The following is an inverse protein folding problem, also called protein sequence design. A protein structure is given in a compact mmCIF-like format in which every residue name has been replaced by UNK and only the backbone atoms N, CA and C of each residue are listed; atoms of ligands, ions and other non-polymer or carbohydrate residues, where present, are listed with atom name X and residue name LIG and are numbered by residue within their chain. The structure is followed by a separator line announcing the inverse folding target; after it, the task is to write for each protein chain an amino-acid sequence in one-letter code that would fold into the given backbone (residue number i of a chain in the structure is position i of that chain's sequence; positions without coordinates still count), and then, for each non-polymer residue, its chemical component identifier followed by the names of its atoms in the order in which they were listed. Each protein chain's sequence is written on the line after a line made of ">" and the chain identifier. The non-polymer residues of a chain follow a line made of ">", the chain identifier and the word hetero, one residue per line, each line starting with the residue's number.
data_IF_052029067020
#
_entry.id   IF_052029067020
#
_cell.length_a   1.000
_cell.length_b   1.000
_cell.length_c   1.000
_cell.angle_alpha   90.00
_cell.angle_beta   90.00
_cell.angle_gamma   90.00
#
_symmetry.space_group_name_H-M   'P 1'
#
loop_
_entity.id
_entity.type
_entity.pdbx_description
1 polymer ?
#
# COMPACT_ATOMS: atom_id res chain seq x y z
N UNK A 1 -2.55 -21.96 22.53
CA UNK A 1 -3.87 -21.31 22.69
C UNK A 1 -4.31 -22.11 22.33
N UNK A 2 -6.12 -22.76 22.60
CA UNK A 2 -6.94 -22.85 21.94
C UNK A 2 -8.15 -22.20 22.26
N UNK A 3 -8.32 -21.70 20.24
CA UNK A 3 -9.61 -21.01 20.39
C UNK A 3 -10.78 -21.38 19.52
N UNK A 4 -11.85 -21.04 19.62
CA UNK A 4 -12.98 -21.18 18.84
C UNK A 4 -12.90 -19.86 17.38
N UNK A 5 -12.97 -20.41 16.51
CA UNK A 5 -13.23 -18.78 15.05
C UNK A 5 -14.14 -20.04 14.24
N UNK A 6 -14.62 -18.49 13.26
CA UNK A 6 -15.11 -19.08 12.41
C UNK A 6 -14.88 -18.69 10.80
N UNK A 7 -14.71 -19.52 9.95
CA UNK A 7 -14.18 -19.34 8.44
C UNK A 7 -14.87 -18.87 7.53
N UNK A 8 -14.42 -17.86 6.94
CA UNK A 8 -15.37 -17.88 5.77
C UNK A 8 -15.24 -18.96 4.72
N UNK A 9 -16.02 -18.75 3.68
CA UNK A 9 -15.76 -20.05 2.68
C UNK A 9 -14.39 -20.07 1.84
N UNK A 10 -13.88 -19.06 1.54
CA UNK A 10 -12.54 -18.85 0.93
C UNK A 10 -11.45 -19.26 1.55
N UNK A 11 -11.39 -19.17 3.20
CA UNK A 11 -10.53 -19.81 3.43
C UNK A 11 -10.47 -21.12 4.31
N UNK A 12 -11.65 -21.25 4.30
CA UNK A 12 -12.18 -22.77 4.57
C UNK A 12 -11.74 -23.85 3.56
N UNK A 13 -11.54 -23.26 2.13
CA UNK A 13 -11.60 -24.13 1.09
C UNK A 13 -9.88 -23.97 0.69
N UNK A 14 -9.17 -22.47 1.58
CA UNK A 14 -7.58 -22.86 1.45
C UNK A 14 -7.36 -23.61 2.21
N UNK A 15 -7.65 -23.61 3.65
CA UNK A 15 -7.31 -24.26 4.49
C UNK A 15 -7.15 -26.35 3.83
N UNK A 16 -8.42 -26.87 3.19
CA UNK A 16 -8.43 -28.13 2.90
C UNK A 16 -7.47 -28.20 1.42
N UNK A 17 -7.21 -26.87 1.06
CA UNK A 17 -6.24 -27.20 -0.26
C UNK A 17 -5.03 -27.38 0.74
N UNK A 18 -4.36 -26.73 1.50
CA UNK A 18 -3.02 -26.74 2.12
C UNK A 18 -3.10 -28.31 3.11
N UNK A 19 -4.08 -28.77 3.65
CA UNK A 19 -4.67 -30.28 4.42
C UNK A 19 -4.07 -31.06 2.94
N UNK A 20 -4.82 -31.10 1.89
CA UNK A 20 -4.37 -31.78 0.98
C UNK A 20 -2.92 -32.44 0.29
N UNK A 21 -2.65 -31.43 -0.54
CA UNK A 21 -1.18 -30.98 -0.66
C UNK A 21 -0.24 -31.09 -0.13
N UNK A 22 -0.27 -30.30 1.14
CA UNK A 22 1.05 -30.93 1.87
C UNK A 22 0.33 -31.77 3.33
N UNK A 23 -0.46 -32.35 3.43
CA UNK A 23 -0.63 -33.52 4.44
C UNK A 23 -0.95 -32.87 6.16
N UNK A 24 -1.29 -31.43 5.69
CA UNK A 24 -0.93 -30.50 6.84
C UNK A 24 -2.39 -30.83 8.17
N UNK A 25 -1.95 -31.05 9.56
CA UNK A 25 -3.18 -30.87 10.54
C UNK A 25 -3.98 -29.44 10.03
N UNK A 26 -5.58 -29.11 10.41
CA UNK A 26 -6.26 -28.47 10.58
C UNK A 26 -5.44 -27.37 11.11
N UNK A 27 -5.14 -26.98 12.51
CA UNK A 27 -4.69 -26.57 12.95
C UNK A 27 -3.25 -25.52 12.34
N UNK A 28 -2.79 -26.87 12.15
CA UNK A 28 -1.42 -26.41 11.70
C UNK A 28 -1.71 -25.69 10.01
N UNK A 29 -3.05 -25.84 9.65
CA UNK A 29 -3.14 -25.03 8.20
C UNK A 29 -3.64 -23.67 8.87
N UNK A 30 -4.42 -23.63 9.29
CA UNK A 30 -4.62 -22.03 9.41
C UNK A 30 -3.85 -21.06 10.50
N UNK A 31 -2.83 -21.64 11.13
CA UNK A 31 -1.62 -20.97 11.53
C UNK A 31 -0.51 -20.70 10.38
N UNK A 32 -0.72 -21.44 9.69
CA UNK A 32 0.54 -21.26 8.67
C UNK A 32 -0.11 -20.36 7.38
N UNK A 33 -1.34 -20.19 7.24
CA UNK A 33 -1.89 -18.79 6.53
C UNK A 33 -2.05 -17.58 7.54
N UNK A 34 -2.54 -17.58 9.04
CA UNK A 34 -2.02 -16.40 9.37
C UNK A 34 -0.84 -15.97 9.37
N UNK A 35 0.11 -16.43 9.59
CA UNK A 35 1.58 -16.54 9.43
C UNK A 35 2.09 -15.79 8.09
N UNK A 36 1.89 -16.46 7.19
CA UNK A 36 1.57 -15.89 6.00
C UNK A 36 1.25 -14.43 6.05
N UNK A 37 0.10 -14.18 6.32
CA UNK A 37 -1.26 -13.25 6.15
C UNK A 37 -0.12 -11.79 6.99
N UNK A 38 0.69 -12.13 8.32
CA UNK A 38 1.66 -11.08 8.93
C UNK A 38 2.49 -11.47 8.44
N UNK A 39 3.10 -11.69 7.62
CA UNK A 39 4.40 -11.56 7.06
C UNK A 39 4.46 -10.71 6.08
N UNK A 40 3.19 -10.63 5.38
CA UNK A 40 2.90 -9.90 4.19
C UNK A 40 2.62 -8.39 4.81
N UNK A 41 3.99 -7.53 5.19
CA UNK A 41 3.77 -6.11 5.54
C UNK A 41 3.10 -5.37 4.32
N UNK A 42 2.82 -4.14 4.44
CA UNK A 42 2.02 -3.64 3.45
C UNK A 42 3.78 -3.65 2.37
N UNK A 43 3.70 -3.65 1.32
CA UNK A 43 5.35 -3.02 1.14
C UNK A 43 5.63 -1.78 1.15
N UNK A 44 6.63 -1.30 1.87
CA UNK A 44 7.50 -0.01 1.95
C UNK A 44 6.91 0.70 0.68
N UNK A 45 6.58 2.09 1.39
CA UNK A 45 5.37 2.94 0.60
C UNK A 45 6.97 3.57 -0.67
N UNK A 46 6.27 3.07 -1.93
CA UNK A 46 7.66 3.34 -2.82
C UNK A 46 8.34 4.95 -2.44
N UNK A 47 9.27 5.10 -2.81
CA UNK A 47 9.75 6.74 -2.39
C UNK A 47 9.01 7.43 -3.46
N UNK A 48 9.25 8.58 -3.10
CA UNK A 48 8.13 9.98 -3.41
C UNK A 48 9.29 10.09 -4.46
N UNK A 49 8.60 10.11 -5.69
CA UNK A 49 9.64 10.69 -7.06
C UNK A 49 8.97 12.08 -7.28
N UNK A 50 9.45 13.28 -6.90
CA UNK A 50 9.12 14.35 -7.47
C UNK A 50 9.30 14.39 -9.07
N UNK A 51 7.77 14.16 -10.06
CA UNK A 51 8.25 14.55 -11.33
C UNK A 51 7.99 16.59 -11.62
N UNK A 52 8.75 17.03 -11.86
CA UNK A 52 8.72 18.50 -12.45
C UNK A 52 8.13 18.23 -13.56
N UNK A 53 7.45 19.26 -14.01
CA UNK A 53 7.07 19.91 -15.38
C UNK A 53 7.29 21.41 -15.79
N UNK A 54 7.31 21.00 -16.80
CA UNK A 54 7.26 22.45 -17.70
C UNK A 54 5.53 22.70 -17.31
N UNK A 55 5.64 24.30 -16.71
CA UNK A 55 4.73 24.93 -15.85
C UNK A 55 4.10 25.96 -17.15
N UNK A 56 4.91 25.88 -18.31
CA UNK A 56 4.83 27.31 -19.36
C UNK A 56 4.73 28.93 -18.97
N UNK A 57 5.38 28.66 -17.52
CA UNK A 57 5.82 30.43 -17.02
C UNK A 57 6.36 31.09 -17.79
N UNK A 58 5.29 32.43 -18.14
CA UNK A 58 5.86 33.91 -18.75
C UNK A 58 7.02 34.62 -18.23
N UNK A 59 7.33 34.27 -16.91
CA UNK A 59 7.77 35.11 -15.81
C UNK A 59 8.37 34.71 -15.06
N UNK A 60 9.84 34.85 -14.64
CA UNK A 60 10.61 34.15 -14.00
C UNK A 60 9.67 34.17 -12.14
N UNK A 61 9.85 32.85 -12.12
CA UNK A 61 9.44 32.54 -10.62
C UNK A 61 9.87 32.05 -9.26
N UNK A 62 11.32 32.45 -10.03
CA UNK A 62 12.83 32.44 -9.56
C UNK A 62 12.87 33.66 -8.02
N UNK A 63 12.60 34.49 -8.58
CA UNK A 63 12.52 36.06 -7.78
C UNK A 63 11.04 36.51 -7.68
N UNK A 64 11.06 36.20 -6.35
CA UNK A 64 9.03 35.83 -6.21
C UNK A 64 8.78 38.06 -5.89
N UNK A 65 9.61 38.40 -5.51
CA UNK A 65 9.46 39.94 -5.36
C UNK A 65 9.07 40.67 -6.73
N UNK A 66 10.13 40.40 -8.08
CA UNK A 66 9.55 41.08 -8.76
C UNK A 66 8.31 40.62 -9.93
N UNK A 67 7.44 39.46 -9.12
CA UNK A 67 6.71 38.33 -9.82
C UNK A 67 5.34 38.74 -8.83
N UNK A 68 5.77 39.40 -7.79
CA UNK A 68 4.77 39.85 -7.12
C UNK A 68 4.12 41.35 -7.30
N UNK A 69 5.29 42.38 -7.57
CA UNK A 69 5.42 43.83 -8.13
C UNK A 69 4.33 43.75 -9.06
N UNK A 70 4.52 42.66 -10.76
CA UNK A 70 4.26 42.63 -11.42
C UNK A 70 2.34 42.31 -11.29
N UNK A 71 2.33 41.93 -10.03
CA UNK A 71 0.77 41.12 -10.06
C UNK A 71 -0.33 42.02 -8.93
N UNK A 72 0.63 43.49 -8.35
CA UNK A 72 0.42 44.55 -7.75
C UNK A 72 0.02 45.40 -8.42
N UNK A 73 0.97 45.48 -10.06
CA UNK A 73 0.53 46.34 -11.36
C UNK A 73 -0.97 45.89 -12.67
N UNK A 74 -0.94 44.86 -11.89
CA UNK A 74 -1.91 44.23 -12.56
C UNK A 74 -3.41 44.30 -12.19
N UNK A 75 -4.77 45.00 -12.81
CA UNK A 75 -6.23 45.38 -12.23
C UNK A 75 -7.12 44.36 -11.81
#
# INVERSE_FOLDING_TARGET
>A
MRTTITLSDDVAAEVERLRRERGMGPSEAVNSLARRGMATSDPPPSPYEHHSTKLGLKVDVRNIGEVLDLLDESP
#
